data_IF_783656392099
#
_entry.id   IF_783656392099
#
_cell.length_a   1.000
_cell.length_b   1.000
_cell.length_c   1.000
_cell.angle_alpha   90.00
_cell.angle_beta   90.00
_cell.angle_gamma   90.00
#
_symmetry.space_group_name_H-M   'P 1'
#
loop_
_entity.id
_entity.type
_entity.pdbx_description
1 polymer ?
#
# COMPACT_ATOMS: atom_id res chain seq x y z
N UNK A 1 3.14 -14.87 14.46
CA UNK A 1 2.33 -15.20 13.60
C UNK A 1 2.38 -14.15 12.24
N UNK A 2 2.93 -14.83 10.98
CA UNK A 2 3.05 -13.55 10.49
C UNK A 2 1.53 -13.01 9.96
N UNK A 3 1.34 -11.70 9.76
CA UNK A 3 -0.11 -10.81 9.35
C UNK A 3 0.33 -10.54 8.32
N UNK A 4 -1.00 -10.03 7.00
CA UNK A 4 -0.82 -9.84 5.77
C UNK A 4 -2.01 -8.34 5.72
N UNK A 5 -2.28 -7.74 5.33
CA UNK A 5 -0.92 -7.09 4.17
C UNK A 5 0.44 -6.83 4.37
N UNK A 6 1.37 -5.95 3.94
CA UNK A 6 2.72 -5.63 4.42
C UNK A 6 2.75 -4.29 4.40
N UNK A 7 2.05 -3.70 3.51
CA UNK A 7 1.85 -2.40 2.82
C UNK A 7 0.62 -2.23 1.34
N UNK A 8 -0.10 -1.17 1.75
CA UNK A 8 -1.23 -0.80 0.81
C UNK A 8 -0.80 0.03 -0.79
N UNK A 9 -1.57 0.12 -1.70
CA UNK A 9 -1.72 0.67 -2.40
C UNK A 9 -3.30 1.47 -3.01
N UNK A 10 -3.65 2.15 -3.60
CA UNK A 10 -4.74 2.52 -3.97
C UNK A 10 -5.47 1.27 -4.90
N UNK A 11 -6.36 0.73 -4.64
CA UNK A 11 -6.84 -0.51 -5.11
C UNK A 11 -8.39 -0.14 -5.94
N UNK A 12 -8.89 1.34 -5.49
CA UNK A 12 -10.46 1.68 -6.14
C UNK A 12 -10.57 1.91 -7.39
N UNK A 13 -11.47 1.24 -8.09
CA UNK A 13 -11.63 1.48 -9.49
C UNK A 13 -12.05 3.11 -10.20
N UNK A 14 -12.88 3.50 -8.95
CA UNK A 14 -13.56 4.74 -9.41
C UNK A 14 -12.50 5.80 -9.06
N UNK A 15 -11.25 5.93 -8.68
CA UNK A 15 -10.21 6.70 -8.66
C UNK A 15 -8.94 6.61 -9.12
N UNK A 16 -8.91 4.94 -9.34
CA UNK A 16 -7.87 4.38 -10.04
C UNK A 16 -7.00 5.00 -10.53
N UNK A 17 -5.70 4.65 -11.31
CA UNK A 17 -4.70 5.25 -12.32
C UNK A 17 -5.11 4.83 -13.57
N UNK A 18 -4.31 6.05 -14.52
CA UNK A 18 -4.50 6.03 -16.04
C UNK A 18 -3.75 4.63 -16.58
N UNK A 19 -3.87 4.52 -17.27
CA UNK A 19 -3.09 3.20 -17.81
C UNK A 19 -3.72 3.35 -19.55
N UNK A 20 -2.73 2.94 -20.85
CA UNK A 20 -2.72 3.26 -21.93
C UNK A 20 -2.85 1.63 -22.46
N UNK A 21 -3.86 1.04 -23.52
CA UNK A 21 -4.21 -0.32 -23.50
C UNK A 21 -4.80 0.10 -24.79
N UNK A 22 -3.96 -0.82 -26.12
CA UNK A 22 -4.47 -0.62 -27.40
C UNK A 22 -4.46 0.32 -27.67
N UNK A 23 -3.49 1.28 -27.45
CA UNK A 23 -3.39 2.78 -27.49
C UNK A 23 -4.77 4.05 -27.22
N UNK A 24 -5.18 3.35 -26.38
CA UNK A 24 -6.64 4.32 -25.37
C UNK A 24 -6.21 4.10 -24.03
N UNK A 25 -6.73 5.26 -23.75
CA UNK A 25 -6.05 5.12 -21.96
C UNK A 25 -7.39 5.20 -21.33
N UNK A 26 -7.20 4.81 -20.30
CA UNK A 26 -8.32 3.83 -19.58
C UNK A 26 -7.70 3.87 -18.23
N UNK A 27 -8.91 4.24 -17.41
CA UNK A 27 -8.64 3.94 -15.91
C UNK A 27 -8.68 2.49 -15.04
N UNK A 28 -7.76 2.05 -14.14
CA UNK A 28 -8.11 1.02 -13.88
C UNK A 28 -7.86 1.11 -12.43
N UNK A 29 -8.03 -0.17 -11.35
CA UNK A 29 -8.14 -0.26 -9.97
C UNK A 29 -8.25 -1.75 -10.18
N UNK A 30 -8.31 -2.23 -9.00
CA UNK A 30 -8.17 -3.63 -8.44
C UNK A 30 -6.94 -3.47 -7.26
N UNK A 31 -6.56 -4.38 -6.28
CA UNK A 31 -5.73 -4.89 -5.38
C UNK A 31 -4.35 -5.62 -6.52
N UNK A 32 -4.94 -6.28 -7.89
CA UNK A 32 -3.99 -6.27 -8.64
C UNK A 32 -3.18 -5.12 -9.34
N UNK A 33 -3.50 -4.20 -9.27
CA UNK A 33 -2.63 -2.81 -9.76
C UNK A 33 -2.05 -2.43 -8.59
N UNK A 34 -1.70 -3.01 -7.27
CA UNK A 34 -0.49 -2.53 -6.48
C UNK A 34 0.78 -3.17 -6.58
N UNK A 35 0.65 -4.64 -6.92
CA UNK A 35 2.14 -6.02 -7.02
C UNK A 35 2.49 -5.16 -7.58
N UNK A 36 2.16 -4.64 -9.19
CA UNK A 36 3.39 -4.13 -10.19
C UNK A 36 3.27 -2.64 -9.94
N UNK A 37 2.86 -1.64 -9.07
CA UNK A 37 3.35 -0.65 -9.13
C UNK A 37 4.53 -0.50 -8.01
N UNK A 38 4.34 -1.64 -6.77
CA UNK A 38 5.48 -1.92 -5.94
C UNK A 38 6.49 -2.38 -6.28
N UNK A 39 6.42 -2.99 -7.26
CA UNK A 39 7.76 -4.00 -8.28
C UNK A 39 7.99 -3.22 -9.02
N UNK A 40 7.18 -1.75 -9.54
CA UNK A 40 8.00 -0.78 -10.50
C UNK A 40 8.87 0.28 -9.26
N UNK A 41 8.78 0.34 -8.01
CA UNK A 41 8.97 1.03 -7.04
C UNK A 41 10.19 -0.13 -6.45
N UNK A 42 10.41 -0.98 -6.59
CA UNK A 42 11.71 -1.87 -6.20
C UNK A 42 13.02 -1.78 -7.24
N UNK A 43 12.34 -1.75 -8.33
CA UNK A 43 13.05 -2.08 -9.69
C UNK A 43 13.89 -0.39 -9.95
N UNK A 44 13.58 0.51 -8.88
CA UNK A 44 14.40 1.81 -9.13
C UNK A 44 15.55 1.67 -8.06
N UNK A 45 15.72 0.64 -7.36
CA UNK A 45 16.92 0.11 -6.28
C UNK A 45 16.15 0.98 -5.04
N UNK A 46 14.96 1.31 -4.87
CA UNK A 46 14.05 1.81 -3.78
C UNK A 46 14.57 1.41 -2.26
N UNK A 47 15.05 -0.13 -2.58
CA UNK A 47 15.42 -0.79 -0.75
C UNK A 47 14.10 -1.36 -0.51
N UNK A 48 12.95 -1.25 -1.27
CA UNK A 48 11.73 -2.01 -0.97
C UNK A 48 11.83 -3.33 -0.57
N UNK A 49 11.69 -3.75 0.25
CA UNK A 49 11.29 -5.15 1.10
C UNK A 49 10.65 -5.14 2.32
N UNK A 50 9.99 -6.59 2.77
CA UNK A 50 9.62 -6.76 4.20
C UNK A 50 10.74 -6.05 5.22
N UNK A 51 12.23 -6.41 4.96
CA UNK A 51 13.05 -6.24 5.86
C UNK A 51 13.15 -5.13 6.28
N UNK A 52 12.98 -4.29 5.37
CA UNK A 52 13.37 -2.53 5.31
C UNK A 52 12.19 -2.18 5.99
N UNK A 53 10.80 -2.50 5.24
CA UNK A 53 9.38 -1.83 5.73
C UNK A 53 9.24 -2.46 7.18
N UNK A 54 9.65 -3.02 8.11
CA UNK A 54 9.61 -3.29 9.27
C UNK A 54 11.13 -3.10 10.31
N UNK A 55 11.97 -2.11 9.91
CA UNK A 55 13.15 -2.11 10.48
C UNK A 55 12.58 -0.59 11.22
N UNK A 56 13.46 0.38 11.97
CA UNK A 56 13.25 1.81 12.43
C UNK A 56 12.46 2.48 11.44
N UNK A 57 12.14 2.17 9.98
CA UNK A 57 11.61 3.01 9.15
C UNK A 57 10.56 2.48 9.40
N UNK A 58 9.40 1.48 9.76
CA UNK A 58 8.07 1.22 9.98
C UNK A 58 7.70 1.56 11.22
N UNK A 59 8.81 1.96 12.50
CA UNK A 59 8.34 2.60 13.59
C UNK A 59 7.16 3.91 13.39
N UNK A 60 6.26 4.03 14.61
CA UNK A 60 5.06 4.84 14.31
C UNK A 60 5.05 6.29 13.74
N UNK A 61 5.97 6.90 13.52
CA UNK A 61 6.36 7.86 13.46
C UNK A 61 6.71 8.30 12.02
N UNK A 62 6.44 7.39 10.99
CA UNK A 62 7.20 7.43 9.48
C UNK A 62 6.23 8.13 8.51
N UNK A 63 5.44 8.90 8.72
CA UNK A 63 5.24 9.67 7.60
C UNK A 63 5.90 10.20 6.09
N UNK A 64 7.26 9.82 6.90
CA UNK A 64 8.30 10.15 5.70
C UNK A 64 8.47 8.80 4.62
N UNK A 65 7.87 7.61 5.12
CA UNK A 65 7.93 6.56 4.05
C UNK A 65 6.48 6.07 3.64
N UNK A 66 5.55 6.22 4.48
CA UNK A 66 4.34 5.29 4.24
C UNK A 66 3.33 6.48 4.95
N UNK A 67 2.79 6.47 4.42
CA UNK A 67 1.32 7.01 4.29
C UNK A 67 -0.09 6.11 5.14
N UNK A 68 0.21 6.50 6.61
CA UNK A 68 -0.43 5.65 7.25
C UNK A 68 -2.37 6.09 6.55
N UNK A 69 -2.90 4.65 6.86
CA UNK A 69 -4.19 4.50 6.92
C UNK A 69 -5.21 4.13 7.82
N UNK A 70 -5.60 5.65 8.14
CA UNK A 70 -6.17 5.05 9.67
C UNK A 70 -7.85 5.32 9.68
N UNK A 71 -8.65 5.04 8.50
CA UNK A 71 -9.74 5.28 8.27
C UNK A 71 -10.49 4.16 7.23
N UNK A 72 -11.44 3.48 7.70
CA UNK A 72 -12.46 2.73 6.55
C UNK A 72 -12.30 0.91 7.03
N UNK A 73 -13.11 0.66 6.12
CA UNK A 73 -12.97 -0.62 6.46
C UNK A 73 -13.41 -1.89 5.22
N UNK A 74 -13.03 -3.02 4.84
CA UNK A 74 -12.99 -3.86 4.49
C UNK A 74 -14.06 -4.93 4.48
N UNK A 75 -14.88 -4.89 5.20
CA UNK A 75 -15.26 -5.85 5.61
C UNK A 75 -16.23 -5.92 7.05
N UNK A 76 -17.39 -7.04 7.67
CA UNK A 76 -17.97 -6.71 8.84
C UNK A 76 -17.11 -7.73 9.43
N UNK A 77 -15.90 -7.65 10.26
CA UNK A 77 -15.05 -8.73 11.22
C UNK A 77 -14.50 -7.85 12.10
N UNK A 78 -15.34 -6.89 12.72
CA UNK A 78 -14.68 -5.92 13.54
C UNK A 78 -13.00 -5.00 13.44
N UNK A 79 -12.43 -5.34 14.58
CA UNK A 79 -10.60 -5.24 14.99
C UNK A 79 -10.17 -5.77 13.24
N UNK A 80 -10.46 -6.64 13.13
CA UNK A 80 -9.43 -7.07 11.71
C UNK A 80 -10.12 -6.96 10.68
N UNK A 81 -10.77 -6.19 10.55
CA UNK A 81 -11.35 -5.07 9.15
C UNK A 81 -11.47 -3.75 8.86
N UNK A 82 -10.82 -2.99 10.04
CA UNK A 82 -11.22 -1.60 10.35
C UNK A 82 -9.77 -1.22 10.42
N UNK A 83 -9.32 -0.18 9.57
CA UNK A 83 -8.04 0.86 9.30
C UNK A 83 -8.19 1.70 10.54
N UNK A 84 -6.98 1.82 10.93
CA UNK A 84 -6.32 1.77 12.46
C UNK A 84 -4.87 2.80 12.59
N UNK A 85 -4.69 3.83 13.56
CA UNK A 85 -3.43 4.36 13.25
C UNK A 85 -2.10 3.31 13.48
N UNK A 86 -1.39 2.99 12.88
CA UNK A 86 0.13 2.05 12.58
C UNK A 86 -0.57 0.97 11.89
N UNK A 87 0.08 0.11 12.15
CA UNK A 87 -0.18 -1.10 11.46
C UNK A 87 -1.35 -1.72 11.71
N UNK A 88 -1.93 -1.85 10.67
CA UNK A 88 -3.23 -2.96 10.99
C UNK A 88 -4.11 -3.81 9.61
N UNK A 89 -4.68 -4.79 9.71
CA UNK A 89 -4.66 -5.81 8.95
C UNK A 89 -5.52 -5.36 7.64
N UNK A 90 -6.21 -3.88 7.68
CA UNK A 90 -6.28 -3.32 5.96
C UNK A 90 -5.63 -3.14 5.29
N UNK A 91 -4.47 -2.40 5.82
CA UNK A 91 -3.64 -1.42 4.75
C UNK A 91 -2.20 -1.98 5.53
N UNK A 92 -1.93 -2.48 6.33
CA UNK A 92 -0.70 -2.65 6.93
C UNK A 92 0.07 -1.60 7.45
N UNK A 93 1.08 -1.04 6.85
CA UNK A 93 2.20 0.46 7.32
C UNK A 93 1.68 1.23 6.20
N UNK A 94 0.45 1.29 5.61
CA UNK A 94 -0.57 2.47 4.67
C UNK A 94 0.64 2.10 3.23
N UNK A 95 -0.03 3.42 2.63
CA UNK A 95 0.73 3.64 0.94
C UNK A 95 2.20 4.22 1.13
N UNK A 96 2.57 4.34 0.10
CA UNK A 96 4.26 4.65 -0.07
C UNK A 96 3.38 6.38 -0.24
N UNK A 97 4.94 7.02 0.31
CA UNK A 97 5.01 8.81 0.60
C UNK A 97 6.63 8.75 -0.43
N UNK A 98 7.26 7.77 -0.33
CA UNK A 98 8.81 8.08 -0.88
C UNK A 98 8.91 7.13 -1.86
N UNK A 99 10.05 7.01 -2.84
CA UNK A 99 10.47 5.89 -3.44
C UNK A 99 11.79 5.14 -3.02
N UNK A 100 12.22 5.49 -1.91
CA UNK A 100 13.29 5.49 -1.10
C UNK A 100 12.97 4.85 -0.07
N UNK A 101 13.16 2.93 0.50
CA UNK A 101 12.53 2.43 1.50
C UNK A 101 14.54 2.02 2.18
#
# INVERSE_FOLDING_TARGET
>A
MRAIPDVAYNADPASGFPIIRKGVWETVGGTSAGAPQWAAIASLGSGASNTNFYSDKSSTNNSKYFRDITSGTNGDCGYLCIARAHYDYVTGLGSPQTDVF
#
